data_IF_670496011739
#
_entry.id   IF_670496011739
#
_cell.length_a   1.000
_cell.length_b   1.000
_cell.length_c   1.000
_cell.angle_alpha   90.00
_cell.angle_beta   90.00
_cell.angle_gamma   90.00
#
_symmetry.space_group_name_H-M   'P 1'
#
loop_
_entity.id
_entity.type
_entity.pdbx_description
1 polymer ?
#
# COMPACT_ATOMS: atom_id res chain seq x y z
N UNK A 1 -9.74 -39.39 20.84
CA UNK A 1 -10.01 -37.82 20.85
C UNK A 1 -8.55 -37.92 19.97
N UNK A 2 -8.87 -37.56 18.80
CA UNK A 2 -8.78 -37.21 18.07
C UNK A 2 -7.96 -36.26 18.13
N UNK A 3 -6.37 -35.60 17.97
CA UNK A 3 -5.36 -34.63 17.38
C UNK A 3 -5.54 -34.23 16.50
N UNK A 4 -6.10 -33.81 15.08
CA UNK A 4 -6.19 -32.58 14.40
C UNK A 4 -5.18 -32.19 14.18
N UNK A 5 -3.92 -32.53 13.88
CA UNK A 5 -2.52 -31.42 13.69
C UNK A 5 -2.66 -30.89 12.03
N UNK A 6 -3.60 -30.21 12.27
CA UNK A 6 -3.26 -29.46 10.80
C UNK A 6 -2.31 -28.70 10.41
N UNK A 7 -1.69 -28.95 9.42
CA UNK A 7 -0.33 -28.77 9.00
C UNK A 7 -0.33 -27.58 8.05
N UNK A 8 -0.20 -26.69 8.45
CA UNK A 8 -0.52 -25.69 7.82
C UNK A 8 1.03 -25.28 6.93
N UNK A 9 0.86 -25.75 5.74
CA UNK A 9 2.36 -25.80 4.92
C UNK A 9 2.33 -23.86 4.52
N UNK A 10 3.15 -23.63 4.75
CA UNK A 10 3.60 -22.53 4.55
C UNK A 10 4.15 -22.42 3.63
N UNK A 11 3.46 -21.00 2.73
CA UNK A 11 3.55 -21.08 0.88
C UNK A 11 4.43 -20.50 0.67
N UNK A 12 6.10 -21.21 -0.19
CA UNK A 12 7.13 -20.18 -0.08
C UNK A 12 7.09 -19.40 -0.76
N UNK A 13 6.91 -17.92 -1.05
CA UNK A 13 6.89 -17.21 -2.02
C UNK A 13 8.42 -16.58 -2.39
N UNK A 14 8.79 -16.49 -3.28
CA UNK A 14 10.28 -16.05 -3.83
C UNK A 14 10.07 -14.44 -3.34
N UNK A 15 11.23 -13.98 -3.40
CA UNK A 15 11.56 -12.75 -2.96
C UNK A 15 11.36 -11.60 -3.97
N UNK A 16 10.94 -10.57 -3.73
CA UNK A 16 10.59 -9.49 -4.95
C UNK A 16 12.03 -9.60 -5.04
N UNK A 17 11.73 -8.79 -6.34
CA UNK A 17 13.06 -8.40 -7.58
C UNK A 17 13.39 -6.96 -6.72
N UNK A 18 14.91 -6.44 -6.72
CA UNK A 18 15.22 -5.44 -6.54
C UNK A 18 14.50 -4.34 -7.52
N UNK A 19 14.23 -4.49 -8.66
CA UNK A 19 13.68 -3.72 -9.55
C UNK A 19 12.26 -3.36 -9.48
N UNK A 20 11.78 -4.37 -8.46
CA UNK A 20 10.17 -4.15 -8.44
C UNK A 20 9.94 -4.16 -6.66
N UNK A 21 11.23 -3.40 -6.14
CA UNK A 21 10.97 -3.17 -4.62
C UNK A 21 11.66 -1.46 -4.38
N UNK A 22 10.60 -0.60 -4.04
CA UNK A 22 10.91 0.35 -4.07
C UNK A 22 10.92 1.04 -2.74
N UNK A 23 11.82 1.95 -1.89
CA UNK A 23 12.13 2.07 -0.37
C UNK A 23 11.32 3.73 -0.57
N UNK A 24 10.22 3.55 0.19
CA UNK A 24 9.30 4.84 -0.34
C UNK A 24 8.70 5.53 0.84
N UNK A 25 8.60 6.43 1.24
CA UNK A 25 7.59 7.12 2.75
C UNK A 25 6.22 7.13 1.90
N UNK A 26 5.39 6.90 2.13
CA UNK A 26 3.47 7.46 1.58
C UNK A 26 3.64 8.75 1.82
N UNK A 27 4.12 9.98 2.58
CA UNK A 27 4.04 10.50 2.64
C UNK A 27 5.13 11.70 1.75
N UNK A 28 5.87 10.87 1.25
CA UNK A 28 6.89 11.99 0.23
C UNK A 28 6.25 11.72 -0.92
N UNK A 29 5.34 12.83 -1.65
CA UNK A 29 4.61 12.90 -2.76
C UNK A 29 5.36 12.92 -3.72
N UNK A 30 6.28 13.47 -4.05
CA UNK A 30 7.69 13.57 -4.81
C UNK A 30 7.71 11.85 -5.29
N UNK A 31 8.33 11.40 -4.83
CA UNK A 31 8.84 10.05 -4.38
C UNK A 31 7.57 9.11 -4.87
N UNK A 32 6.46 9.35 -4.36
CA UNK A 32 5.26 8.33 -5.03
C UNK A 32 4.94 8.77 -6.06
N UNK A 33 4.46 9.84 -6.39
CA UNK A 33 4.29 10.68 -8.12
C UNK A 33 5.62 9.86 -9.06
N UNK A 34 6.65 10.13 -8.89
CA UNK A 34 7.88 9.17 -9.82
C UNK A 34 7.65 7.70 -9.75
N UNK A 35 7.55 7.04 -9.12
CA UNK A 35 7.50 5.66 -9.01
C UNK A 35 6.36 5.47 -9.83
N UNK A 36 4.86 5.86 -9.68
CA UNK A 36 3.95 5.46 -10.07
C UNK A 36 3.49 6.45 -11.49
N UNK A 37 4.80 7.24 -12.02
CA UNK A 37 4.61 7.44 -13.36
C UNK A 37 5.46 6.62 -14.04
N UNK A 38 7.03 5.98 -13.61
CA UNK A 38 7.74 5.74 -13.60
C UNK A 38 7.67 4.14 -14.73
N UNK A 39 6.54 3.79 -13.65
CA UNK A 39 5.80 2.60 -13.89
C UNK A 39 4.81 1.97 -14.15
N UNK A 40 4.20 0.94 -15.35
CA UNK A 40 3.36 1.15 -15.86
C UNK A 40 2.39 0.47 -15.18
N UNK A 41 1.97 0.27 -13.72
CA UNK A 41 0.94 0.17 -12.92
C UNK A 41 -0.31 0.01 -13.80
N UNK A 42 -1.34 -1.10 -13.46
CA UNK A 42 -2.61 -1.28 -13.80
C UNK A 42 -3.62 -1.10 -12.69
N UNK A 43 -2.62 -1.71 -11.42
CA UNK A 43 -3.63 -1.81 -10.19
C UNK A 43 -2.76 -1.50 -8.97
N UNK A 44 -3.55 -0.93 -8.05
CA UNK A 44 -2.69 -0.78 -6.95
C UNK A 44 -3.65 -0.61 -6.00
N UNK A 45 -2.76 -2.07 -5.18
CA UNK A 45 -3.40 -1.95 -3.53
C UNK A 45 -2.42 -1.40 -2.29
N UNK A 46 -3.33 -0.01 -1.58
CA UNK A 46 -2.84 0.66 -0.92
C UNK A 46 -3.16 -0.03 0.67
N UNK A 47 -1.51 -0.43 0.87
CA UNK A 47 -1.66 -1.26 2.46
C UNK A 47 -0.78 -0.55 3.03
N UNK A 48 -0.42 1.07 2.82
CA UNK A 48 0.63 1.34 3.81
C UNK A 48 -0.27 2.28 4.71
N UNK A 49 -0.51 1.86 6.35
CA UNK A 49 -0.96 2.67 7.10
C UNK A 49 -0.43 2.70 8.73
N UNK A 50 -1.08 2.85 9.39
CA UNK A 50 -0.91 3.36 10.72
C UNK A 50 -1.81 2.92 11.36
N UNK A 51 -2.07 1.94 13.09
CA UNK A 51 -2.94 2.18 13.73
C UNK A 51 -3.44 3.14 14.41
N UNK A 52 -4.50 2.81 14.91
CA UNK A 52 -5.18 3.81 15.42
C UNK A 52 -4.91 4.11 16.90
N UNK A 53 -3.90 3.52 17.34
CA UNK A 53 -2.94 3.65 18.66
C UNK A 53 -1.79 4.79 18.73
N UNK A 54 -1.62 5.23 17.02
CA UNK A 54 -0.85 6.52 16.68
C UNK A 54 -1.53 7.73 17.59
N UNK A 55 -1.07 8.90 16.91
CA UNK A 55 -1.00 9.87 17.61
C UNK A 55 -2.13 10.71 16.35
N UNK A 56 -3.13 10.83 16.38
CA UNK A 56 -4.10 12.34 15.59
C UNK A 56 -3.20 12.56 14.07
N UNK A 57 -1.99 13.06 14.73
CA UNK A 57 -1.32 13.63 13.76
C UNK A 57 -0.35 12.98 12.79
N UNK A 58 -0.31 12.00 13.56
CA UNK A 58 0.25 10.92 12.41
C UNK A 58 -0.57 9.95 11.79
N UNK A 59 -1.68 9.46 11.88
CA UNK A 59 -2.85 9.20 11.29
C UNK A 59 -3.20 10.14 10.43
N UNK A 60 -3.26 11.38 10.44
CA UNK A 60 -4.26 11.65 9.30
C UNK A 60 -2.47 11.81 8.54
N UNK A 61 -1.27 12.78 8.72
CA UNK A 61 -0.08 12.56 7.83
C UNK A 61 -0.24 11.15 6.99
N UNK A 62 -0.43 9.76 7.52
CA UNK A 62 -0.17 8.94 7.03
C UNK A 62 -1.15 8.65 6.34
N UNK A 63 -2.49 8.21 6.77
CA UNK A 63 -3.51 7.38 6.16
C UNK A 63 -4.25 8.48 5.20
N UNK A 64 -4.46 9.56 5.89
CA UNK A 64 -5.25 10.84 4.79
C UNK A 64 -4.17 11.36 4.12
N UNK A 65 -3.23 12.24 4.19
CA UNK A 65 -2.26 12.83 3.15
C UNK A 65 -1.58 11.47 2.20
N UNK A 66 -1.12 10.67 2.91
CA UNK A 66 -0.28 9.32 2.23
C UNK A 66 -1.28 9.51 0.84
N UNK A 67 -2.43 8.48 1.94
CA UNK A 67 -3.91 8.19 0.87
C UNK A 67 -3.74 8.89 -0.73
N UNK A 68 -3.82 10.36 0.11
CA UNK A 68 -4.19 11.52 -1.30
C UNK A 68 -2.76 11.56 -2.09
N UNK A 69 -1.74 11.26 -1.64
CA UNK A 69 -0.69 11.24 -2.55
C UNK A 69 -0.88 10.48 -3.81
N UNK A 70 -0.94 8.92 -3.16
CA UNK A 70 -1.11 7.87 -4.28
C UNK A 70 -2.04 8.46 -5.54
N UNK A 71 -3.67 8.81 -4.95
CA UNK A 71 -4.62 8.97 -5.64
C UNK A 71 -4.31 10.09 -6.61
N UNK A 72 -3.71 11.46 -5.99
CA UNK A 72 -3.44 12.25 -7.26
C UNK A 72 -2.31 11.94 -8.08
N UNK A 73 -1.30 10.99 -7.45
CA UNK A 73 -0.10 10.44 -8.60
C UNK A 73 -0.97 9.69 -9.41
N UNK A 74 -1.96 8.72 -9.54
CA UNK A 74 -2.68 7.90 -10.34
C UNK A 74 -3.52 9.26 -11.44
N UNK A 75 -3.66 9.81 -10.76
CA UNK A 75 -4.93 11.26 -11.88
C UNK A 75 -3.60 11.46 -13.00
N UNK A 76 -2.70 11.32 -12.54
CA UNK A 76 -1.47 12.39 -13.18
C UNK A 76 -0.42 11.31 -13.81
N UNK A 77 -0.41 10.19 -13.99
CA UNK A 77 0.34 9.13 -14.97
C UNK A 77 -0.51 8.91 -16.27
N UNK A 78 0.40 8.62 -17.09
CA UNK A 78 0.35 8.68 -18.40
C UNK A 78 -0.97 6.82 -18.58
N UNK A 79 -0.31 6.30 -17.83
CA UNK A 79 -0.86 5.12 -17.66
C UNK A 79 -1.95 5.14 -17.01
N UNK A 80 -3.38 4.32 -17.60
CA UNK A 80 -4.79 3.85 -16.56
C UNK A 80 -4.33 3.10 -15.97
N UNK A 81 -4.62 4.31 -14.23
CA UNK A 81 -5.02 2.56 -13.40
C UNK A 81 -6.18 2.75 -13.53
N UNK A 82 -6.69 1.03 -13.60
CA UNK A 82 -7.60 0.23 -13.96
C UNK A 82 -8.60 0.30 -12.30
N UNK A 83 -7.49 0.12 -10.94
CA UNK A 83 -8.47 0.03 -10.17
C UNK A 83 -7.21 -0.08 -9.09
N UNK A 84 -7.69 1.28 -7.78
CA UNK A 84 -6.84 1.43 -6.61
C UNK A 84 -8.03 0.42 -5.69
N UNK A 85 -6.76 0.09 -4.59
CA UNK A 85 -8.30 -1.07 -3.83
C UNK A 85 -7.46 -0.55 -2.58
N UNK A 86 -8.69 0.24 -2.07
CA UNK A 86 -7.71 0.57 -0.35
C UNK A 86 -8.44 -0.21 0.63
N UNK A 87 -7.28 -0.72 1.93
CA UNK A 87 -7.38 -1.37 2.63
C UNK A 87 -8.03 -0.75 3.68
N UNK A 88 -9.39 -0.68 4.34
CA UNK A 88 -9.73 0.32 5.41
C UNK A 88 -9.94 -0.50 6.60
N UNK A 89 -9.89 0.60 7.81
CA UNK A 89 -10.89 -0.22 9.28
C UNK A 89 -11.75 -0.03 9.57
N UNK A 90 -11.69 -1.10 10.70
CA UNK A 90 -13.23 -1.40 10.93
C UNK A 90 -13.96 -0.35 11.94
N UNK A 91 -12.93 0.30 12.15
CA UNK A 91 -13.17 1.78 13.64
C UNK A 91 -13.30 3.13 12.42
N UNK A 92 -12.52 3.17 11.36
CA UNK A 92 -13.25 3.93 10.24
C UNK A 92 -12.40 5.93 11.22
N UNK A 93 -11.25 6.02 10.35
CA UNK A 93 -10.59 7.32 10.07
C UNK A 93 -11.13 7.81 9.36
#
# INVERSE_FOLDING_TARGET
>A
MEQNSSSTSKIFLPPIPSDKFFMCDITDKENITSIIQDNKFNIIIHLAAVLETETIENINRININGTRNVLDACRQTTTVIERVIYASSMTVV
#
